data_IF_499884266376
#
_entry.id   IF_499884266376
#
_cell.length_a   1.000
_cell.length_b   1.000
_cell.length_c   1.000
_cell.angle_alpha   90.00
_cell.angle_beta   90.00
_cell.angle_gamma   90.00
#
_symmetry.space_group_name_H-M   'P 1'
#
loop_
_entity.id
_entity.type
_entity.pdbx_description
1 polymer ?
#
# COMPACT_ATOMS: atom_id res chain seq x y z
N UNK A 1 -4.00 16.06 11.31
CA UNK A 1 -3.15 16.60 12.33
C UNK A 1 -1.45 15.51 11.57
N UNK A 2 -1.71 14.03 11.94
CA UNK A 2 -0.76 13.46 11.25
C UNK A 2 -0.20 13.51 9.76
N UNK A 3 -1.28 13.33 8.86
CA UNK A 3 -1.04 13.50 7.51
C UNK A 3 -0.60 14.48 6.91
N UNK A 4 -0.74 15.70 7.36
CA UNK A 4 -0.22 17.29 6.74
C UNK A 4 1.40 17.37 7.32
N UNK A 5 1.90 16.65 8.37
CA UNK A 5 3.30 16.45 8.47
C UNK A 5 3.50 15.62 7.85
N UNK A 6 3.44 14.60 7.55
CA UNK A 6 3.67 13.66 6.38
C UNK A 6 4.34 13.88 5.23
N UNK A 7 3.08 14.67 4.79
CA UNK A 7 3.29 15.08 2.94
C UNK A 7 4.46 16.27 3.05
N UNK A 8 4.59 16.90 4.49
CA UNK A 8 5.83 18.46 4.51
C UNK A 8 7.07 17.29 4.13
N UNK A 9 7.14 16.46 4.89
CA UNK A 9 8.45 15.70 5.59
C UNK A 9 8.55 14.66 4.08
N UNK A 10 7.99 13.99 3.78
CA UNK A 10 8.27 13.50 1.86
C UNK A 10 6.82 13.73 1.08
N UNK A 11 7.58 13.35 -0.10
CA UNK A 11 6.17 13.07 -0.91
C UNK A 11 5.50 11.86 -0.88
N UNK A 12 4.26 11.65 -0.47
CA UNK A 12 3.42 10.69 -0.12
C UNK A 12 3.27 10.18 -1.17
N UNK A 13 3.22 8.42 -1.22
CA UNK A 13 2.84 8.10 -2.61
C UNK A 13 0.90 7.71 -3.07
N UNK A 14 0.48 7.96 -4.16
CA UNK A 14 -1.01 8.37 -4.60
C UNK A 14 -1.51 7.22 -4.05
N UNK A 15 -1.02 5.63 -3.42
CA UNK A 15 -1.74 4.84 -3.28
C UNK A 15 -1.58 4.52 -1.92
N UNK A 16 -0.80 4.61 -0.87
CA UNK A 16 -0.54 5.03 0.17
C UNK A 16 -1.79 5.11 0.77
N UNK A 17 -1.94 4.25 1.81
CA UNK A 17 -3.41 4.56 2.78
C UNK A 17 -3.29 4.33 4.47
N UNK A 18 -2.37 4.04 4.69
CA UNK A 18 -2.09 4.44 5.87
C UNK A 18 -1.36 5.91 6.21
N UNK A 19 -1.80 6.43 7.31
CA UNK A 19 -1.24 7.93 7.86
C UNK A 19 -1.97 8.58 7.31
N UNK A 20 -2.81 8.54 6.42
CA UNK A 20 -3.65 9.55 5.46
C UNK A 20 -4.92 9.86 5.26
N UNK A 21 -5.25 10.74 4.56
CA UNK A 21 -6.72 11.03 4.96
C UNK A 21 -7.05 11.23 3.40
N UNK A 22 -7.68 9.66 3.18
CA UNK A 22 -7.90 9.03 1.90
C UNK A 22 -9.32 7.94 1.91
N UNK A 23 -9.65 7.61 1.15
CA UNK A 23 -11.07 6.46 1.20
C UNK A 23 -9.79 5.34 1.80
N UNK A 24 -10.40 4.09 2.16
CA UNK A 24 -10.06 3.23 2.98
C UNK A 24 -9.24 2.03 1.95
N UNK A 25 -8.56 0.66 2.74
CA UNK A 25 -8.28 0.31 1.66
C UNK A 25 -8.61 -0.43 0.64
N UNK A 26 -10.20 -0.43 0.69
CA UNK A 26 -11.12 -0.62 -0.34
C UNK A 26 -10.26 -0.61 -1.90
N UNK A 27 -9.62 0.04 -2.37
CA UNK A 27 -9.39 0.38 -3.29
C UNK A 27 -7.99 -0.39 -3.72
N UNK A 28 -7.28 -0.54 -3.25
CA UNK A 28 -6.15 -1.11 -3.18
C UNK A 28 -6.44 -3.36 -2.81
N UNK A 29 -7.62 -3.25 -1.98
CA UNK A 29 -8.26 -4.59 -2.21
C UNK A 29 -8.28 -4.82 -3.64
N UNK A 30 -9.45 -4.06 -4.31
CA UNK A 30 -10.10 -4.08 -5.27
C UNK A 30 -8.88 -4.40 -6.46
N UNK A 31 -7.69 -3.44 -6.33
CA UNK A 31 -6.45 -3.73 -7.08
C UNK A 31 -6.18 -5.15 -7.29
N UNK A 32 -5.87 -5.54 -5.97
CA UNK A 32 -4.90 -6.84 -5.84
C UNK A 32 -6.06 -7.88 -6.18
N UNK A 33 -7.43 -8.10 -5.71
CA UNK A 33 -8.22 -9.01 -6.98
C UNK A 33 -8.21 -8.77 -8.41
N UNK A 34 -8.48 -7.65 -9.17
CA UNK A 34 -8.04 -7.44 -10.19
C UNK A 34 -7.13 -8.34 -10.99
N UNK A 35 -6.27 -8.01 -10.25
CA UNK A 35 -4.39 -8.25 -10.93
C UNK A 35 -4.81 -9.90 -10.92
N UNK A 36 -5.43 -10.59 -9.84
CA UNK A 36 -4.93 -12.12 -9.49
C UNK A 36 -5.86 -12.81 -9.91
N UNK A 37 -7.10 -12.29 -10.54
CA UNK A 37 -8.54 -12.35 -11.29
C UNK A 37 -7.88 -12.68 -12.77
N UNK A 38 -7.24 -11.29 -13.69
CA UNK A 38 -6.60 -11.51 -14.78
C UNK A 38 -5.57 -12.36 -15.10
N UNK A 39 -4.59 -12.73 -13.92
CA UNK A 39 -3.25 -13.85 -14.15
C UNK A 39 -3.77 -14.89 -14.15
N UNK A 40 -5.06 -15.33 -13.75
CA UNK A 40 -6.15 -16.41 -13.90
C UNK A 40 -6.20 -16.57 -14.76
N UNK A 41 -7.01 -15.55 -15.39
CA UNK A 41 -7.91 -16.02 -17.15
C UNK A 41 -6.54 -16.06 -18.40
N UNK A 42 -5.69 -15.27 -17.75
CA UNK A 42 -4.52 -15.27 -18.93
C UNK A 42 -3.68 -16.63 -19.08
N UNK A 43 -3.70 -17.30 -17.36
CA UNK A 43 -2.82 -18.25 -17.42
C UNK A 43 -1.52 -17.97 -17.57
N UNK A 44 -1.50 -16.75 -16.63
CA UNK A 44 0.17 -15.93 -16.28
C UNK A 44 0.64 -16.44 -15.19
N UNK A 45 1.49 -16.67 -15.07
CA UNK A 45 2.64 -16.92 -13.69
C UNK A 45 2.05 -15.19 -12.72
N UNK A 46 2.28 -15.06 -11.76
CA UNK A 46 1.65 -14.02 -10.70
C UNK A 46 2.65 -14.18 -9.44
N UNK A 47 3.31 -13.24 -8.85
CA UNK A 47 4.18 -13.70 -7.57
C UNK A 47 3.81 -12.22 -6.98
N UNK A 48 3.49 -12.36 -5.89
CA UNK A 48 3.28 -11.47 -4.53
C UNK A 48 4.56 -11.60 -3.37
N UNK A 49 4.61 -10.34 -3.29
CA UNK A 49 6.01 -10.32 -1.79
C UNK A 49 5.21 -9.50 -0.71
N UNK A 50 4.88 -9.87 0.27
CA UNK A 50 4.46 -8.94 1.42
C UNK A 50 5.59 -8.63 2.08
N UNK A 51 5.64 -7.56 2.85
CA UNK A 51 6.75 -6.74 3.05
C UNK A 51 6.29 -6.02 4.45
N UNK A 52 7.08 -6.58 5.75
CA UNK A 52 7.03 -6.00 6.95
C UNK A 52 8.26 -5.47 7.94
N UNK A 53 7.96 -3.72 8.09
CA UNK A 53 8.92 -3.53 8.96
C UNK A 53 8.96 -3.93 10.11
N UNK A 54 9.94 -4.72 11.13
CA UNK A 54 9.93 -5.37 12.17
C UNK A 54 10.08 -3.88 13.34
N UNK A 55 9.03 -3.41 14.53
CA UNK A 55 9.40 -2.65 15.04
C UNK A 55 9.67 -1.61 14.26
N UNK A 56 9.22 -0.92 13.43
CA UNK A 56 9.23 0.31 12.54
C UNK A 56 8.90 1.64 13.40
N UNK A 57 8.46 2.14 14.35
CA UNK A 57 8.36 3.22 15.01
C UNK A 57 10.15 3.14 16.12
N UNK A 58 10.23 2.17 16.56
CA UNK A 58 11.28 1.87 17.27
C UNK A 58 12.47 1.77 16.74
N UNK A 59 12.41 1.48 15.34
CA UNK A 59 14.02 1.40 14.86
C UNK A 59 14.12 2.44 13.80
N UNK A 60 13.56 3.86 13.73
CA UNK A 60 13.66 5.22 13.79
C UNK A 60 14.98 5.82 14.34
N UNK A 61 16.34 5.96 13.72
CA UNK A 61 17.91 6.61 13.61
C UNK A 61 17.22 8.06 13.91
#
# INVERSE_FOLDING_TARGET
>A
IATASLSKACPVNPRQRGFICASGCAENLKLLQLVVKNARQEHRHLEVAFVDIAKAFDTVS
#
